data_IF_802985685942
#
_entry.id   IF_802985685942
#
_cell.length_a   1.000
_cell.length_b   1.000
_cell.length_c   1.000
_cell.angle_alpha   90.00
_cell.angle_beta   90.00
_cell.angle_gamma   90.00
#
_symmetry.space_group_name_H-M   'P 1'
#
loop_
_entity.id
_entity.type
_entity.pdbx_description
1 polymer ?
#
# COMPACT_ATOMS: atom_id res chain seq x y z
N UNK A 1 40.97 86.43 21.70
CA UNK A 1 41.14 85.57 23.10
C UNK A 1 40.11 84.93 23.53
N UNK A 2 40.09 83.28 23.79
CA UNK A 2 38.88 82.26 24.20
C UNK A 2 38.07 82.70 24.79
N UNK A 3 37.15 82.16 24.67
CA UNK A 3 36.62 80.78 24.83
C UNK A 3 35.52 79.78 25.19
N UNK A 4 35.75 78.81 24.44
CA UNK A 4 34.88 77.97 24.14
C UNK A 4 33.44 77.83 25.15
N UNK A 5 32.00 77.39 24.31
CA UNK A 5 30.67 77.11 24.74
C UNK A 5 30.90 75.64 24.77
N UNK A 6 30.55 75.57 26.09
CA UNK A 6 30.00 73.82 26.55
C UNK A 6 28.93 73.02 25.86
N UNK A 7 29.45 72.15 24.91
CA UNK A 7 28.40 71.30 24.59
C UNK A 7 28.20 70.23 25.57
N UNK A 8 27.14 69.90 25.91
CA UNK A 8 26.20 68.90 26.50
C UNK A 8 26.58 67.28 25.54
N UNK A 9 27.40 66.64 26.47
CA UNK A 9 27.59 65.13 26.24
C UNK A 9 26.56 64.38 25.99
N UNK A 10 25.70 64.50 25.32
CA UNK A 10 24.78 63.03 25.13
C UNK A 10 24.94 62.06 24.29
N UNK A 11 25.76 61.11 25.25
CA UNK A 11 26.44 59.76 24.80
C UNK A 11 25.36 58.96 25.23
N UNK A 12 24.89 57.99 24.69
CA UNK A 12 24.07 56.79 25.08
C UNK A 12 22.91 56.97 24.55
N UNK A 13 22.15 56.75 23.89
CA UNK A 13 20.85 55.83 23.31
C UNK A 13 21.10 55.22 21.52
N UNK A 14 22.36 54.89 21.63
CA UNK A 14 22.17 54.19 20.04
C UNK A 14 22.66 52.49 20.13
N UNK A 15 21.50 52.04 20.05
CA UNK A 15 21.41 50.27 20.32
C UNK A 15 19.95 49.38 20.75
N UNK A 16 18.76 50.51 20.42
CA UNK A 16 17.71 49.69 20.71
C UNK A 16 16.49 49.71 19.44
N UNK A 17 16.72 49.75 18.36
CA UNK A 17 15.35 50.05 17.45
C UNK A 17 16.15 49.35 16.10
N UNK A 18 16.93 48.74 15.97
CA UNK A 18 17.67 47.47 14.75
C UNK A 18 17.80 46.69 14.77
N UNK A 19 16.77 45.95 15.65
CA UNK A 19 17.09 44.46 15.71
C UNK A 19 15.34 44.01 15.76
N UNK A 20 14.17 44.64 14.45
CA UNK A 20 13.21 43.90 14.67
C UNK A 20 12.70 44.13 12.88
N UNK A 21 13.79 43.32 12.52
CA UNK A 21 13.79 43.07 10.92
C UNK A 21 14.50 41.67 10.88
N UNK A 22 14.25 40.96 10.54
CA UNK A 22 14.80 39.22 10.33
C UNK A 22 14.57 38.47 11.16
N UNK A 23 12.97 38.25 12.07
CA UNK A 23 13.11 36.70 12.60
C UNK A 23 11.72 36.15 11.62
N UNK A 24 12.13 35.95 10.45
CA UNK A 24 11.81 34.49 10.27
C UNK A 24 11.92 33.56 11.10
N UNK A 25 10.77 32.98 11.36
CA UNK A 25 11.09 31.42 11.67
C UNK A 25 11.75 30.57 10.76
N UNK A 26 12.76 29.98 11.33
CA UNK A 26 13.88 29.26 10.07
C UNK A 26 12.86 27.72 10.10
N UNK A 27 11.74 27.44 10.94
CA UNK A 27 10.66 26.16 11.01
C UNK A 27 10.23 26.39 9.78
N UNK A 28 9.78 27.71 9.47
CA UNK A 28 8.61 27.51 7.85
C UNK A 28 9.61 26.86 6.83
N UNK A 29 10.62 26.55 6.82
CA UNK A 29 11.83 26.13 6.03
C UNK A 29 12.03 24.80 5.42
N UNK A 30 11.14 24.10 6.96
CA UNK A 30 11.39 22.55 7.00
C UNK A 30 10.37 21.69 6.18
N UNK A 31 10.66 20.99 4.88
CA UNK A 31 9.62 20.40 4.30
C UNK A 31 8.97 20.80 2.93
N UNK A 32 9.84 21.61 2.18
CA UNK A 32 9.67 21.66 0.88
C UNK A 32 10.72 20.11 0.64
N UNK A 33 10.21 19.00 0.04
CA UNK A 33 10.70 18.20 -0.59
C UNK A 33 10.90 18.63 -1.89
N UNK A 34 12.59 18.40 -2.09
CA UNK A 34 13.32 18.86 -3.01
C UNK A 34 12.78 18.59 -4.70
N UNK A 35 13.13 18.61 -5.87
CA UNK A 35 12.59 17.81 -6.43
C UNK A 35 12.68 16.81 -6.39
N UNK A 36 11.56 16.13 -6.40
CA UNK A 36 11.58 14.14 -6.74
C UNK A 36 12.35 13.65 -7.64
N UNK A 37 12.90 12.90 -7.80
CA UNK A 37 13.73 12.43 -8.89
C UNK A 37 12.23 11.77 -9.56
N UNK A 38 11.71 11.77 -8.76
CA UNK A 38 10.39 10.53 -9.35
C UNK A 38 9.56 11.44 -10.07
N UNK A 39 8.60 11.22 -11.49
CA UNK A 39 7.49 11.87 -11.59
C UNK A 39 6.49 11.44 -11.77
N UNK A 40 4.93 11.35 -11.62
CA UNK A 40 4.09 10.63 -11.99
C UNK A 40 3.59 10.52 -13.28
N UNK A 41 3.40 9.12 -13.76
CA UNK A 41 3.05 8.86 -14.96
C UNK A 41 1.47 8.56 -14.75
N UNK A 42 0.63 9.53 -15.29
CA UNK A 42 -0.87 9.50 -15.32
C UNK A 42 -1.23 8.19 -15.73
N UNK A 43 -1.91 7.40 -15.97
CA UNK A 43 -2.69 6.32 -16.74
C UNK A 43 -1.94 5.66 -17.03
N UNK A 44 -0.90 4.92 -16.54
CA UNK A 44 -0.07 4.25 -16.50
C UNK A 44 -0.38 2.59 -16.65
N UNK A 45 -1.29 2.23 -15.80
CA UNK A 45 -1.76 1.27 -15.73
C UNK A 45 -3.04 1.28 -16.98
N UNK A 46 -2.78 -0.06 -17.81
CA UNK A 46 -4.00 -0.18 -18.94
C UNK A 46 -4.88 -1.45 -18.30
N UNK A 47 -6.05 -1.46 -17.62
CA UNK A 47 -6.63 -2.64 -17.85
C UNK A 47 -7.67 -2.81 -18.74
N UNK A 48 -8.19 -4.35 -18.83
CA UNK A 48 -8.86 -4.41 -20.56
C UNK A 48 -9.97 -3.94 -19.87
N UNK A 49 -11.17 -4.10 -21.14
CA UNK A 49 -12.22 -4.14 -21.28
C UNK A 49 -13.34 -2.21 -20.11
N UNK A 50 -12.39 -1.47 -20.45
CA UNK A 50 -12.47 -0.46 -19.59
C UNK A 50 -13.15 -0.38 -18.28
N UNK A 51 -12.37 -1.58 -17.30
CA UNK A 51 -12.01 -2.13 -16.32
C UNK A 51 -11.21 -1.13 -15.42
N UNK A 52 -12.03 -0.44 -14.43
CA UNK A 52 -11.47 0.81 -13.55
C UNK A 52 -10.78 0.20 -12.60
N UNK A 53 -9.40 1.06 -11.89
CA UNK A 53 -8.79 0.72 -11.09
C UNK A 53 -9.72 0.61 -9.66
N UNK A 54 -9.21 -1.30 -9.14
CA UNK A 54 -9.77 -1.20 -7.73
C UNK A 54 -8.80 -0.68 -6.61
N UNK A 55 -8.94 -0.64 -5.44
CA UNK A 55 -8.00 -0.22 -4.64
C UNK A 55 -6.76 -1.25 -4.41
N UNK A 56 -5.75 -1.45 -5.03
CA UNK A 56 -4.24 -1.72 -4.95
C UNK A 56 -4.00 -2.28 -3.82
N UNK A 57 -3.85 -3.53 -3.23
CA UNK A 57 -3.38 -3.80 -1.83
C UNK A 57 -1.99 -3.92 -2.00
N UNK A 58 -1.25 -4.52 -3.12
CA UNK A 58 0.29 -4.22 -3.09
C UNK A 58 0.79 -4.62 -4.61
N UNK A 59 2.09 -4.20 -4.72
CA UNK A 59 2.28 -4.72 -6.00
C UNK A 59 3.83 -4.99 -5.64
N UNK A 60 4.68 -5.87 -6.56
CA UNK A 60 5.62 -6.84 -6.36
C UNK A 60 6.29 -6.59 -7.71
N UNK A 61 7.93 -6.63 -7.98
CA UNK A 61 8.56 -6.80 -9.44
C UNK A 61 8.64 -8.42 -9.58
N UNK A 62 8.63 -8.62 -10.56
CA UNK A 62 8.77 -10.09 -11.38
C UNK A 62 10.25 -10.10 -11.04
N UNK A 63 10.56 -11.80 -10.73
CA UNK A 63 11.80 -12.05 -10.88
C UNK A 63 12.55 -11.43 -12.45
N UNK A 64 12.13 -11.49 -13.28
CA UNK A 64 12.33 -11.36 -14.62
C UNK A 64 12.83 -10.33 -15.05
N UNK A 65 12.19 -9.15 -13.67
CA UNK A 65 12.98 -7.33 -13.99
C UNK A 65 12.14 -6.44 -14.98
N UNK A 66 11.31 -7.35 -15.80
CA UNK A 66 10.70 -6.78 -16.66
C UNK A 66 8.99 -6.60 -16.36
N UNK A 67 8.71 -7.10 -15.42
CA UNK A 67 7.60 -6.72 -15.45
C UNK A 67 6.74 -6.59 -14.18
N UNK A 68 5.83 -6.66 -13.36
CA UNK A 68 5.34 -6.45 -12.00
C UNK A 68 4.23 -7.00 -11.79
N UNK A 69 4.10 -7.64 -11.00
CA UNK A 69 2.58 -8.50 -10.35
C UNK A 69 1.82 -6.78 -9.10
N UNK A 70 0.42 -7.05 -9.15
CA UNK A 70 -0.29 -5.90 -8.28
C UNK A 70 -1.54 -7.37 -8.07
N UNK A 71 -1.82 -7.21 -6.86
CA UNK A 71 -3.37 -7.21 -6.35
C UNK A 71 -3.75 -6.45 -5.89
N UNK A 72 -5.30 -6.17 -7.35
CA UNK A 72 -6.00 -5.06 -7.58
C UNK A 72 -7.58 -5.20 -7.27
N UNK A 73 -8.25 -5.09 -6.11
CA UNK A 73 -9.61 -5.39 -5.85
C UNK A 73 -10.24 -4.99 -6.39
N UNK A 74 -11.18 -5.75 -6.43
CA UNK A 74 -12.06 -6.12 -8.01
C UNK A 74 -13.12 -4.84 -7.74
N UNK A 75 -13.43 -3.80 -7.29
CA UNK A 75 -14.08 -2.32 -7.50
C UNK A 75 -13.81 -1.63 -7.77
N UNK A 76 -13.63 -0.41 -7.96
CA UNK A 76 -13.21 1.12 -7.67
C UNK A 76 -14.18 1.67 -7.15
N UNK A 77 -14.04 1.57 -5.67
CA UNK A 77 -14.71 2.13 -4.63
C UNK A 77 -14.95 3.74 -4.82
N UNK A 78 -14.85 4.37 -5.97
CA UNK A 78 -14.49 6.12 -6.66
C UNK A 78 -14.42 7.14 -5.33
N UNK A 79 -14.87 8.38 -4.99
CA UNK A 79 -14.66 9.61 -4.41
C UNK A 79 -16.07 9.32 -3.31
N UNK A 80 -17.52 8.61 -3.94
CA UNK A 80 -18.53 8.14 -3.27
C UNK A 80 -18.08 6.55 -2.33
N UNK A 81 -17.34 6.38 -1.47
CA UNK A 81 -16.99 6.19 -0.24
C UNK A 81 -18.26 5.50 0.01
N UNK A 82 -19.49 4.26 0.00
CA UNK A 82 -20.13 3.62 0.64
C UNK A 82 -19.47 2.71 1.38
N UNK A 83 -18.83 3.12 2.38
CA UNK A 83 -18.06 2.57 3.71
C UNK A 83 -18.47 0.94 3.77
N UNK A 84 -19.87 0.15 3.17
CA UNK A 84 -20.43 -0.97 3.15
C UNK A 84 -19.55 -1.50 2.58
N UNK A 85 -18.89 -1.28 1.37
CA UNK A 85 -17.61 -1.81 0.87
C UNK A 85 -16.54 -2.44 0.89
N UNK A 86 -15.54 -1.58 2.06
CA UNK A 86 -14.63 -1.35 2.45
C UNK A 86 -14.26 -2.94 3.03
N UNK A 87 -13.58 -4.01 2.55
CA UNK A 87 -13.23 -5.43 3.14
C UNK A 87 -14.16 -6.57 2.67
N UNK A 88 -14.55 -6.05 1.47
CA UNK A 88 -15.45 -7.05 0.85
C UNK A 88 -15.51 -6.81 -0.61
N UNK A 89 -14.89 -5.96 -1.46
CA UNK A 89 -14.57 -5.52 -2.72
C UNK A 89 -14.87 -6.51 -3.90
N UNK A 90 -14.43 -8.00 -3.27
CA UNK A 90 -14.46 -8.97 -4.50
C UNK A 90 -15.49 -10.04 -4.27
N UNK A 91 -16.17 -9.91 -2.85
CA UNK A 91 -17.47 -10.53 -2.40
C UNK A 91 -18.01 -11.45 -3.71
N UNK A 92 -18.08 -10.32 -4.47
CA UNK A 92 -20.01 -10.55 -5.44
C UNK A 92 -18.85 -9.99 -7.15
N UNK A 93 -17.85 -10.18 -7.07
CA UNK A 93 -17.25 -9.81 -8.22
C UNK A 93 -16.57 -11.51 -9.29
N UNK A 94 -16.61 -11.56 -10.34
CA UNK A 94 -16.09 -12.46 -11.60
C UNK A 94 -14.35 -11.24 -12.16
N UNK A 95 -14.08 -10.37 -11.73
CA UNK A 95 -12.84 -9.65 -12.25
C UNK A 95 -11.85 -10.47 -11.21
N UNK A 96 -11.08 -10.77 -12.09
CA UNK A 96 -9.00 -11.43 -11.61
C UNK A 96 -8.32 -10.33 -11.07
N UNK A 97 -8.46 -10.36 -10.04
CA UNK A 97 -7.58 -9.80 -9.03
C UNK A 97 -5.90 -9.64 -8.84
N UNK A 98 -5.19 -10.57 -9.48
CA UNK A 98 -4.30 -10.85 -9.44
C UNK A 98 -3.43 -10.59 -11.05
N UNK A 99 -2.69 -8.92 -11.06
CA UNK A 99 -2.73 -8.62 -12.25
C UNK A 99 -1.36 -8.71 -12.78
N UNK A 100 -0.44 -9.53 -13.58
CA UNK A 100 0.65 -9.02 -14.20
C UNK A 100 0.69 -7.55 -15.13
N UNK A 101 1.75 -6.77 -14.88
CA UNK A 101 1.71 -5.97 -15.92
C UNK A 101 3.02 -6.15 -16.44
N UNK A 102 3.72 -5.27 -18.16
CA UNK A 102 4.41 -4.78 -18.71
C UNK A 102 5.22 -3.79 -18.02
N UNK A 103 6.42 -3.66 -18.50
CA UNK A 103 6.80 -2.02 -17.86
C UNK A 103 6.13 -0.87 -18.58
N UNK A 104 5.58 -0.79 -19.93
CA UNK A 104 4.48 0.27 -20.33
C UNK A 104 3.18 -0.21 -19.91
N UNK A 105 2.74 -0.92 -18.60
CA UNK A 105 1.52 -0.64 -18.28
C UNK A 105 0.64 -1.83 -18.84
N UNK A 106 0.76 -2.24 -19.86
CA UNK A 106 -0.48 -3.74 -20.07
C UNK A 106 -0.19 -5.06 -19.64
N UNK A 107 -1.81 -5.17 -19.17
CA UNK A 107 -1.92 -6.31 -18.73
C UNK A 107 -1.18 -7.54 -19.61
N UNK A 108 -0.56 -8.26 -19.17
CA UNK A 108 -0.16 -9.60 -19.70
C UNK A 108 -0.51 -11.10 -19.22
N UNK A 109 -0.81 -10.89 -18.04
CA UNK A 109 -1.27 -11.94 -17.35
C UNK A 109 -2.38 -11.40 -16.32
N UNK A 110 -3.62 -12.62 -15.93
CA UNK A 110 -4.66 -11.94 -14.60
C UNK A 110 -5.34 -13.37 -14.19
N UNK A 111 -5.11 -13.34 -12.97
CA UNK A 111 -6.41 -14.50 -13.00
C UNK A 111 -7.03 -14.60 -11.36
N UNK A 112 -7.43 -15.43 -11.10
CA UNK A 112 -7.77 -15.46 -9.33
C UNK A 112 -9.31 -14.99 -9.26
N UNK A 113 -10.00 -14.78 -10.28
CA UNK A 113 -11.79 -14.54 -10.49
C UNK A 113 -12.06 -15.43 -9.23
N UNK A 114 -12.99 -15.02 -8.56
CA UNK A 114 -13.98 -15.97 -7.41
C UNK A 114 -13.14 -16.59 -6.04
N UNK A 115 -11.98 -16.46 -5.88
CA UNK A 115 -11.06 -16.89 -4.81
C UNK A 115 -11.25 -16.21 -3.81
N UNK A 116 -10.99 -14.84 -3.72
CA UNK A 116 -10.90 -13.92 -3.24
C UNK A 116 -12.33 -12.99 -2.19
N UNK A 117 -12.42 -12.77 -1.04
CA UNK A 117 -13.11 -11.51 -0.36
C UNK A 117 -12.35 -10.44 -0.21
N UNK A 118 -11.60 -10.53 0.08
CA UNK A 118 -10.78 -9.16 0.25
C UNK A 118 -9.01 -8.98 0.16
N UNK A 119 -8.26 -9.73 -1.17
CA UNK A 119 -6.90 -10.05 -1.27
C UNK A 119 -6.06 -8.50 -1.19
N UNK A 120 -4.62 -8.97 -0.72
CA UNK A 120 -3.84 -8.17 -0.37
C UNK A 120 -2.70 -8.01 0.15
N UNK A 121 -2.32 -9.02 0.67
CA UNK A 121 -0.85 -8.87 -0.01
C UNK A 121 -0.50 -9.62 -1.12
N UNK A 122 1.02 -9.59 -2.05
CA UNK A 122 1.52 -10.34 -3.05
C UNK A 122 3.05 -10.51 -3.17
N UNK A 123 3.47 -11.44 -3.48
CA UNK A 123 4.59 -11.35 -3.46
C UNK A 123 4.87 -12.86 -4.64
N UNK A 124 6.16 -12.79 -5.61
CA UNK A 124 6.88 -13.88 -6.13
C UNK A 124 7.79 -14.34 -5.50
N UNK A 125 8.01 -15.62 -5.44
CA UNK A 125 9.20 -16.83 -5.40
C UNK A 125 10.25 -16.61 -6.03
N UNK A 126 11.58 -17.32 -6.09
CA UNK A 126 12.59 -17.27 -6.72
C UNK A 126 12.16 -18.61 -8.20
N UNK A 127 10.98 -19.17 -7.57
CA UNK A 127 10.63 -20.18 -8.79
C UNK A 127 9.10 -19.18 -9.56
N UNK A 128 9.14 -18.21 -9.08
CA UNK A 128 8.36 -17.47 -10.24
C UNK A 128 6.97 -17.81 -10.04
N UNK A 129 6.23 -18.59 -8.64
CA UNK A 129 4.76 -18.80 -8.08
C UNK A 129 4.48 -17.57 -7.11
N UNK A 130 3.38 -17.10 -7.89
CA UNK A 130 3.20 -16.29 -7.27
C UNK A 130 2.19 -16.07 -5.53
N UNK A 131 2.53 -15.68 -4.69
CA UNK A 131 1.51 -15.97 -3.53
C UNK A 131 0.80 -15.01 -2.79
N UNK A 132 -0.71 -15.13 -2.38
CA UNK A 132 -1.10 -13.71 -2.68
C UNK A 132 -1.91 -14.52 -0.92
N UNK A 133 -2.42 -12.82 -0.12
CA UNK A 133 -3.40 -13.61 1.11
C UNK A 133 -4.77 -12.43 0.70
N UNK A 134 -5.41 -13.04 1.36
CA UNK A 134 -6.70 -12.85 1.58
C UNK A 134 -7.48 -12.27 3.30
N UNK A 135 -7.46 -10.88 2.73
CA UNK A 135 -7.19 -10.36 4.59
C UNK A 135 -8.39 -10.09 5.31
N UNK A 136 -9.47 -10.44 4.53
CA UNK A 136 -10.78 -10.11 4.95
C UNK A 136 -11.01 -10.49 6.34
N UNK A 137 -12.02 -9.41 7.11
CA UNK A 137 -12.29 -9.44 8.64
C UNK A 137 -13.15 -10.38 8.51
N UNK A 138 -13.72 -11.58 9.89
CA UNK A 138 -14.59 -12.35 9.30
C UNK A 138 -15.64 -12.18 9.74
N UNK A 139 -16.37 -10.91 10.12
CA UNK A 139 -17.26 -10.01 9.64
C UNK A 139 -17.92 -9.56 8.62
N UNK A 140 -16.94 -9.38 7.89
CA UNK A 140 -17.14 -9.56 6.69
C UNK A 140 -17.29 -10.81 5.71
N UNK A 141 -16.68 -11.92 5.89
CA UNK A 141 -17.69 -12.91 4.93
C UNK A 141 -19.20 -13.54 5.33
N UNK A 142 -19.19 -13.57 3.94
CA UNK A 142 -20.82 -14.04 3.77
C UNK A 142 -21.08 -14.90 4.33
N UNK A 143 -22.04 -15.43 5.14
CA UNK A 143 -22.48 -17.04 5.74
C UNK A 143 -22.36 -18.13 4.81
N UNK A 144 -21.48 -18.92 5.36
CA UNK A 144 -21.24 -19.67 3.98
C UNK A 144 -20.17 -19.88 2.90
N UNK A 145 -19.67 -18.89 3.33
CA UNK A 145 -18.88 -18.43 1.79
C UNK A 145 -17.11 -18.92 2.85
N UNK A 146 -16.38 -19.86 1.96
CA UNK A 146 -15.56 -20.13 2.19
C UNK A 146 -13.57 -19.56 1.92
N UNK A 147 -14.60 -18.26 1.54
CA UNK A 147 -13.31 -17.52 0.85
C UNK A 147 -12.79 -16.87 2.66
N UNK A 148 -11.91 -15.97 2.58
CA UNK A 148 -10.85 -15.20 3.28
C UNK A 148 -9.89 -15.88 4.34
N UNK A 149 -9.48 -15.48 5.23
CA UNK A 149 -7.94 -16.11 5.96
C UNK A 149 -7.46 -17.07 5.71
N UNK A 150 -7.04 -16.74 4.08
CA UNK A 150 -6.34 -17.53 3.75
C UNK A 150 -4.82 -17.10 2.89
N UNK A 151 -4.26 -17.69 2.47
CA UNK A 151 -2.61 -17.76 1.70
C UNK A 151 -2.81 -18.21 0.77
N UNK A 152 -2.66 -18.45 -0.47
CA UNK A 152 -2.29 -18.65 -1.63
C UNK A 152 -1.38 -19.11 -2.35
N UNK A 153 -0.67 -20.17 -2.89
CA UNK A 153 0.32 -20.03 -3.79
C UNK A 153 -0.31 -20.35 -5.45
N UNK A 154 0.28 -19.57 -6.44
CA UNK A 154 -0.44 -19.54 -7.72
C UNK A 154 1.21 -20.31 -8.80
N UNK A 155 0.94 -20.64 -9.50
CA UNK A 155 1.67 -20.84 -10.61
C UNK A 155 1.85 -19.60 -11.11
N UNK A 156 3.17 -19.47 -12.31
CA UNK A 156 2.85 -17.82 -13.02
C UNK A 156 1.64 -18.00 -14.04
N UNK A 157 0.96 -18.96 -13.97
CA UNK A 157 -0.41 -19.29 -15.49
C UNK A 157 -1.56 -18.75 -14.22
N UNK A 158 -1.57 -18.74 -13.05
CA UNK A 158 -2.75 -18.95 -12.35
C UNK A 158 -3.43 -20.45 -11.75
N UNK A 159 -3.04 -21.09 -12.02
CA UNK A 159 -3.00 -22.58 -10.98
C UNK A 159 -2.68 -22.27 -9.54
N UNK A 160 -4.06 -22.61 -8.88
CA UNK A 160 -4.01 -23.22 -7.37
C UNK A 160 -2.79 -23.97 -7.24
N UNK A 161 -1.80 -23.95 -6.71
CA UNK A 161 -0.57 -24.94 -6.04
C UNK A 161 -0.81 -25.30 -4.88
N UNK A 162 -0.91 -24.31 -3.98
CA UNK A 162 -1.25 -24.83 -2.67
C UNK A 162 -2.41 -23.59 -1.78
N UNK A 163 -3.43 -24.00 -0.75
CA UNK A 163 -3.50 -23.07 -0.15
C UNK A 163 -3.74 -23.54 1.52
N UNK A 164 -3.11 -22.08 2.03
CA UNK A 164 -2.54 -22.05 3.89
C UNK A 164 -3.64 -21.78 3.91
N UNK A 165 -4.31 -22.10 5.01
CA UNK A 165 -5.08 -21.65 6.52
C UNK A 165 -6.73 -22.59 6.39
N UNK A 166 -7.47 -22.03 7.12
CA UNK A 166 -8.47 -22.49 7.43
C UNK A 166 -9.89 -21.58 6.50
N UNK A 167 -10.37 -22.29 5.74
CA UNK A 167 -11.06 -21.67 4.71
C UNK A 167 -12.41 -20.91 5.48
N UNK A 168 -12.56 -19.73 5.36
CA UNK A 168 -13.53 -18.86 5.74
C UNK A 168 -13.50 -18.68 7.37
N UNK A 169 -12.22 -19.19 8.13
CA UNK A 169 -12.25 -19.51 9.59
C UNK A 169 -11.07 -19.08 10.05
N UNK A 170 -11.26 -17.82 10.71
CA UNK A 170 -10.27 -17.16 12.00
C UNK A 170 -9.92 -18.25 12.81
N UNK A 171 -8.49 -17.69 12.96
CA UNK A 171 -7.45 -18.93 13.66
C UNK A 171 -6.35 -18.04 14.22
N UNK A 172 -5.58 -18.88 15.60
CA UNK A 172 -4.36 -18.29 16.29
C UNK A 172 -3.45 -19.74 16.01
N UNK A 173 -3.92 -20.35 15.59
CA UNK A 173 -2.93 -22.30 15.32
C UNK A 173 -2.42 -22.42 14.03
N UNK A 174 -1.00 -23.44 14.16
CA UNK A 174 0.03 -23.23 13.22
C UNK A 174 -0.94 -23.38 11.37
N UNK A 175 -1.85 -23.78 11.76
CA UNK A 175 -2.28 -24.13 10.67
C UNK A 175 -3.40 -23.18 10.31
N UNK A 176 -3.95 -21.83 10.73
CA UNK A 176 -5.08 -21.50 10.67
C UNK A 176 -4.59 -19.41 10.68
N UNK A 177 -5.31 -19.20 10.35
CA UNK A 177 -4.53 -17.33 10.14
C UNK A 177 -5.94 -16.30 10.70
N UNK A 178 -5.68 -15.33 11.19
CA UNK A 178 -6.88 -13.98 10.86
C UNK A 178 -6.00 -13.17 10.39
N UNK A 179 -6.77 -12.78 9.21
CA UNK A 179 -6.56 -11.63 8.46
C UNK A 179 -5.49 -11.60 8.10
N UNK A 180 -4.43 -12.50 7.21
CA UNK A 180 -3.67 -12.47 6.47
C UNK A 180 -2.96 -11.50 5.98
N UNK A 181 -1.82 -10.39 6.49
CA UNK A 181 -2.50 -9.02 5.62
C UNK A 181 -0.80 -9.09 4.48
N UNK A 182 0.05 -9.67 5.02
CA UNK A 182 1.07 -10.08 3.57
C UNK A 182 2.18 -11.28 3.54
N UNK A 183 2.41 -11.51 2.58
CA UNK A 183 3.54 -12.68 2.09
C UNK A 183 4.62 -12.04 1.59
N UNK A 184 5.87 -12.29 1.89
CA UNK A 184 7.52 -12.82 0.98
C UNK A 184 7.97 -13.92 1.39
N UNK A 185 8.56 -14.06 0.27
CA UNK A 185 9.60 -15.25 -0.19
C UNK A 185 10.63 -14.98 -0.24
N UNK A 186 11.74 -15.17 0.72
CA UNK A 186 12.95 -15.11 0.85
C UNK A 186 13.69 -16.25 -0.86
N UNK A 187 14.80 -15.92 -1.01
CA UNK A 187 15.72 -16.36 -2.14
C UNK A 187 15.87 -18.03 -2.04
N UNK A 188 15.56 -18.38 -0.69
CA UNK A 188 15.74 -19.71 -0.07
C UNK A 188 14.69 -20.75 -0.17
N UNK A 189 13.46 -19.99 -1.21
CA UNK A 189 12.17 -20.54 -0.44
C UNK A 189 11.43 -20.35 0.77
N UNK A 190 11.92 -19.66 2.17
CA UNK A 190 11.30 -19.68 2.80
C UNK A 190 10.43 -18.47 2.95
N UNK A 191 9.06 -18.68 3.09
CA UNK A 191 8.04 -18.21 3.18
C UNK A 191 7.49 -17.72 4.48
N UNK A 192 7.35 -15.80 4.34
CA UNK A 192 7.21 -15.68 5.40
C UNK A 192 5.85 -15.10 5.61
N UNK A 193 4.46 -15.18 6.34
CA UNK A 193 3.35 -14.25 6.07
C UNK A 193 3.16 -13.83 7.68
N UNK A 194 2.45 -12.39 7.35
CA UNK A 194 2.19 -11.16 8.53
C UNK A 194 1.23 -11.70 8.67
N UNK A 195 0.59 -11.84 9.79
CA UNK A 195 -0.63 -12.54 9.87
C UNK A 195 -1.76 -11.44 11.33
N UNK A 196 -2.72 -10.76 10.59
CA UNK A 196 -3.27 -9.90 11.87
C UNK A 196 -3.42 -8.59 10.90
N UNK A 197 -4.44 -8.21 10.06
CA UNK A 197 -4.96 -7.15 9.44
C UNK A 197 -5.56 -6.40 10.26
N UNK A 198 -6.75 -7.33 10.90
CA UNK A 198 -8.07 -6.36 11.71
C UNK A 198 -7.72 -5.88 12.49
N UNK A 199 -8.58 -5.43 12.86
CA UNK A 199 -8.84 -4.35 14.77
C UNK A 199 -8.98 -5.73 15.54
N UNK A 200 -7.75 -5.19 16.60
CA UNK A 200 -8.05 -6.67 17.39
C UNK A 200 -7.77 -7.81 17.07
N UNK A 201 -6.80 -7.91 15.94
CA UNK A 201 -6.60 -9.60 15.82
C UNK A 201 -5.45 -10.07 16.47
N UNK A 202 -5.22 -11.10 15.96
CA UNK A 202 -3.74 -11.76 16.13
C UNK A 202 -2.44 -11.07 16.24
N UNK A 203 -2.10 -10.15 15.62
CA UNK A 203 -1.19 -9.29 15.49
C UNK A 203 0.23 -10.23 15.16
N UNK A 204 0.39 -11.09 14.41
CA UNK A 204 1.70 -11.98 14.19
C UNK A 204 2.63 -11.99 12.55
#
# INVERSE_FOLDING_TARGET
MSTRSRKSSLVTWMCAVAALALMVPAEALAQTSGPSPYRLVDDWAKLPDGRRMGAVGKVTMDPDGDHLWAVIRCDALGFDVTPSRFGNECVDSDLDPVIKFDLDGNVVESFGSGLFIWPHGIDVGPDGNVWVTDAVGSGNIPDGDQRGHLVFKFSPTGDVLLRLGTPGMAGSGRNSFNSPSDVVVAPNGNVFIADGHNDGGNNR
#
